data_IF_831878106101
#
_entry.id   IF_831878106101
#
_cell.length_a   1.000
_cell.length_b   1.000
_cell.length_c   1.000
_cell.angle_alpha   90.00
_cell.angle_beta   90.00
_cell.angle_gamma   90.00
#
_symmetry.space_group_name_H-M   'P 1'
#
loop_
_entity.id
_entity.type
_entity.pdbx_description
1 polymer ?
#
# COMPACT_ATOMS: atom_id res chain seq x y z
N UNK A 1 -27.97 2.57 0.97
CA UNK A 1 -28.21 1.08 0.73
C UNK A 1 -29.09 0.98 -0.90
N UNK A 2 -28.87 0.04 -1.42
CA UNK A 2 -29.76 -0.21 -2.76
C UNK A 2 -30.80 -0.93 -1.77
N UNK A 3 -32.11 -1.11 -2.55
CA UNK A 3 -33.13 -1.59 -2.56
C UNK A 3 -32.95 -3.36 -2.44
N UNK A 4 -32.66 -3.59 -3.30
CA UNK A 4 -32.23 -5.41 -3.89
C UNK A 4 -31.11 -5.78 -2.57
N UNK A 5 -30.22 -4.93 -1.48
CA UNK A 5 -29.61 -5.23 -0.67
C UNK A 5 -30.27 -5.30 0.56
N UNK A 6 -31.25 -4.66 0.78
CA UNK A 6 -31.40 -4.24 2.09
C UNK A 6 -32.48 -5.28 1.88
N UNK A 7 -33.25 -5.55 1.32
CA UNK A 7 -34.32 -7.04 1.36
C UNK A 7 -33.62 -8.28 1.67
N UNK A 8 -32.52 -8.31 0.85
CA UNK A 8 -31.86 -9.54 0.75
C UNK A 8 -31.23 -9.54 2.71
N UNK A 9 -30.52 -8.65 3.06
CA UNK A 9 -30.08 -8.39 4.90
C UNK A 9 -31.13 -8.76 5.82
N UNK A 10 -32.43 -8.08 5.33
CA UNK A 10 -33.49 -8.18 6.21
C UNK A 10 -34.29 -10.10 6.02
N UNK A 11 -34.44 -10.40 4.84
CA UNK A 11 -35.18 -11.38 4.86
C UNK A 11 -34.17 -12.51 4.84
N UNK A 12 -33.33 -12.43 4.15
CA UNK A 12 -32.07 -13.96 4.30
C UNK A 12 -31.08 -13.87 5.14
N UNK A 13 -30.63 -12.97 5.79
CA UNK A 13 -29.53 -13.40 6.74
C UNK A 13 -30.65 -12.51 8.62
N UNK A 14 -31.83 -12.55 8.15
CA UNK A 14 -32.15 -11.26 9.34
C UNK A 14 -32.12 -10.77 10.14
N UNK A 15 -31.32 -9.80 9.38
CA UNK A 15 -31.01 -8.33 10.00
C UNK A 15 -32.31 -7.32 10.91
N UNK A 16 -32.06 -7.01 11.81
CA UNK A 16 -33.38 -6.29 11.58
C UNK A 16 -33.31 -4.43 11.53
N UNK A 17 -34.75 -4.21 10.88
CA UNK A 17 -34.99 -3.61 10.40
C UNK A 17 -33.95 -1.87 10.87
N UNK A 18 -34.10 -1.26 12.06
CA UNK A 18 -33.48 -0.82 12.87
C UNK A 18 -32.47 -0.64 12.77
N UNK A 19 -31.38 -1.96 12.54
CA UNK A 19 -30.16 -1.86 12.37
C UNK A 19 -29.66 -1.56 11.05
N UNK A 20 -30.18 -2.15 10.17
CA UNK A 20 -30.16 -1.69 8.41
C UNK A 20 -30.04 -0.02 8.39
N UNK A 21 -31.72 0.61 8.87
CA UNK A 21 -31.72 1.94 9.32
C UNK A 21 -30.59 2.91 9.75
N UNK A 22 -29.62 2.41 10.48
CA UNK A 22 -28.92 2.75 11.60
C UNK A 22 -27.83 2.80 10.56
N UNK A 23 -27.28 1.88 10.23
CA UNK A 23 -26.35 1.14 9.07
C UNK A 23 -26.78 2.60 8.05
N UNK A 24 -27.48 2.66 7.05
CA UNK A 24 -27.65 3.40 6.04
C UNK A 24 -27.28 5.04 6.33
N UNK A 25 -27.92 5.28 8.02
CA UNK A 25 -28.02 6.84 8.00
C UNK A 25 -26.53 7.21 8.60
N UNK A 26 -25.59 6.41 9.60
CA UNK A 26 -24.13 6.68 9.38
C UNK A 26 -23.33 6.65 8.15
N UNK A 27 -23.98 5.26 7.38
CA UNK A 27 -23.16 5.59 5.66
C UNK A 27 -23.56 7.10 5.23
N UNK A 28 -24.43 7.72 5.44
CA UNK A 28 -24.49 8.75 4.63
C UNK A 28 -24.25 10.43 5.25
N UNK A 29 -23.98 9.82 6.93
CA UNK A 29 -23.53 10.95 7.28
C UNK A 29 -21.98 11.13 7.09
N UNK A 30 -21.22 10.17 6.75
CA UNK A 30 -20.09 9.92 6.06
C UNK A 30 -19.45 9.91 4.76
N UNK A 31 -20.53 10.07 3.46
CA UNK A 31 -20.65 10.43 2.85
C UNK A 31 -19.60 10.92 2.22
N UNK A 32 -19.39 12.45 2.33
CA UNK A 32 -18.43 12.93 1.82
C UNK A 32 -17.00 12.84 2.38
N UNK A 33 -16.59 12.29 2.98
CA UNK A 33 -15.29 11.86 3.75
C UNK A 33 -15.14 10.58 2.51
N UNK A 34 -16.16 9.58 2.31
CA UNK A 34 -15.89 8.19 1.46
C UNK A 34 -16.03 9.18 0.27
N UNK A 35 -16.34 10.07 -0.48
CA UNK A 35 -16.47 10.90 -1.80
C UNK A 35 -14.99 11.37 -1.82
N UNK A 36 -14.12 12.08 -0.36
CA UNK A 36 -12.77 12.55 -0.95
C UNK A 36 -11.64 11.08 -0.92
N UNK A 37 -12.03 10.22 -0.18
CA UNK A 37 -10.68 9.12 -0.22
C UNK A 37 -11.13 8.33 -1.58
N UNK A 38 -12.52 8.29 -2.31
CA UNK A 38 -12.21 7.95 -3.87
C UNK A 38 -11.86 8.75 -4.71
N UNK A 39 -11.89 9.87 -4.62
CA UNK A 39 -11.12 10.86 -5.41
C UNK A 39 -9.46 10.90 -5.27
N UNK A 40 -9.11 10.36 -4.16
CA UNK A 40 -7.25 10.15 -3.65
C UNK A 40 -7.32 8.90 -4.17
N UNK A 41 -8.13 7.88 -3.92
CA UNK A 41 -7.78 6.30 -4.32
C UNK A 41 -7.87 6.60 -5.90
N UNK A 42 -8.37 7.29 -6.44
CA UNK A 42 -8.46 7.59 -8.20
C UNK A 42 -7.15 8.32 -8.72
N UNK A 43 -6.44 9.51 -8.12
CA UNK A 43 -5.26 9.85 -8.05
C UNK A 43 -4.57 8.86 -8.45
N UNK A 44 -4.09 8.27 -7.02
CA UNK A 44 -3.18 7.04 -6.68
C UNK A 44 -3.19 5.97 -7.80
N UNK A 45 -4.24 5.77 -7.77
CA UNK A 45 -4.48 4.61 -8.82
C UNK A 45 -3.72 5.00 -10.77
N UNK A 46 -4.31 6.30 -10.54
CA UNK A 46 -3.69 6.84 -12.30
C UNK A 46 -2.18 7.16 -12.10
N UNK A 47 -1.69 7.60 -10.94
CA UNK A 47 -0.09 7.70 -10.73
C UNK A 47 0.29 6.38 -10.87
N UNK A 48 0.33 5.36 -10.49
CA UNK A 48 0.68 4.27 -10.65
C UNK A 48 0.49 3.60 -11.98
N UNK A 49 -0.99 3.61 -12.34
CA UNK A 49 -0.91 2.89 -13.43
C UNK A 49 0.27 3.97 -14.87
N UNK A 50 0.07 5.03 -14.74
CA UNK A 50 1.43 6.23 -15.79
C UNK A 50 2.87 5.62 -15.54
N UNK A 51 3.26 5.60 -14.35
CA UNK A 51 4.86 4.65 -14.17
C UNK A 51 4.42 3.69 -14.37
N UNK A 52 3.20 2.45 -14.39
CA UNK A 52 3.90 1.62 -15.29
C UNK A 52 3.70 1.60 -16.60
N UNK A 53 3.22 2.06 -17.04
CA UNK A 53 3.32 2.76 -18.37
C UNK A 53 4.78 3.55 -18.91
N UNK A 54 5.25 4.48 -18.26
CA UNK A 54 6.38 5.10 -18.35
C UNK A 54 8.09 3.40 -18.06
N UNK A 55 7.37 3.17 -17.50
CA UNK A 55 8.22 1.80 -17.00
C UNK A 55 8.36 0.58 -17.86
N UNK A 56 7.64 0.52 -19.21
CA UNK A 56 6.51 -0.26 -19.83
C UNK A 56 7.07 -1.95 -19.18
N UNK A 57 6.10 -1.11 -17.98
CA UNK A 57 5.67 -3.09 -17.66
C UNK A 57 4.46 -3.75 -18.21
N UNK A 58 4.66 -4.96 -18.40
CA UNK A 58 4.68 -6.38 -19.34
C UNK A 58 4.02 -7.57 -18.70
N UNK A 59 3.50 -8.40 -19.11
CA UNK A 59 3.53 -9.81 -18.82
C UNK A 59 4.54 -10.27 -18.38
N UNK A 60 5.51 -10.38 -19.12
CA UNK A 60 7.09 -10.62 -18.90
C UNK A 60 7.59 -10.30 -17.57
N UNK A 61 7.57 -9.08 -16.59
CA UNK A 61 7.99 -8.68 -16.02
C UNK A 61 7.22 -9.44 -14.45
N UNK A 62 6.30 -10.47 -14.96
CA UNK A 62 5.10 -11.25 -13.89
C UNK A 62 5.37 -13.14 -14.28
N UNK A 63 6.68 -13.09 -14.57
CA UNK A 63 6.96 -14.75 -15.18
C UNK A 63 7.77 -15.48 -14.35
N UNK A 64 7.58 -16.13 -14.29
CA UNK A 64 8.51 -16.98 -12.88
C UNK A 64 10.35 -16.82 -13.61
N UNK A 65 11.00 -16.32 -12.35
CA UNK A 65 12.19 -16.56 -12.52
C UNK A 65 13.29 -17.46 -11.43
N UNK A 66 13.91 -17.80 -11.42
CA UNK A 66 14.83 -18.44 -10.62
C UNK A 66 15.29 -18.40 -9.04
N UNK A 67 14.98 -17.02 -8.97
CA UNK A 67 14.90 -16.31 -7.58
C UNK A 67 16.60 -15.97 -7.42
N UNK A 68 17.73 -16.08 -8.25
CA UNK A 68 19.19 -16.27 -8.27
C UNK A 68 19.34 -14.32 -8.62
N UNK A 69 19.05 -13.72 -8.75
CA UNK A 69 18.42 -12.39 -9.60
C UNK A 69 19.18 -12.58 -11.13
N UNK A 70 19.73 -13.19 -11.84
CA UNK A 70 19.97 -13.45 -13.26
C UNK A 70 18.78 -13.21 -14.38
N UNK A 71 18.79 -12.41 -14.83
CA UNK A 71 18.26 -12.34 -15.77
C UNK A 71 16.41 -12.56 -15.20
N UNK A 72 16.00 -11.24 -14.22
CA UNK A 72 15.32 -10.92 -13.81
C UNK A 72 14.45 -9.90 -13.89
N UNK A 73 13.61 -9.40 -15.23
CA UNK A 73 13.30 -8.13 -15.86
C UNK A 73 12.26 -7.58 -14.66
N UNK A 74 11.34 -8.69 -13.83
CA UNK A 74 10.52 -7.83 -12.61
C UNK A 74 10.73 -7.70 -11.73
N UNK A 75 12.16 -8.55 -11.30
CA UNK A 75 13.19 -8.20 -10.13
C UNK A 75 13.55 -6.18 -10.20
N UNK A 76 14.23 -6.05 -11.72
CA UNK A 76 14.79 -4.81 -11.95
C UNK A 76 13.70 -3.46 -12.30
N UNK A 77 12.46 -4.34 -12.84
CA UNK A 77 11.49 -3.31 -13.20
C UNK A 77 10.43 -2.83 -11.92
N UNK A 78 10.11 -3.54 -10.92
CA UNK A 78 9.64 -3.16 -9.61
C UNK A 78 10.67 -1.80 -9.08
N UNK A 79 11.83 -2.58 -8.90
CA UNK A 79 12.65 -1.16 -8.38
C UNK A 79 12.76 0.47 -9.18
N UNK A 80 12.58 0.47 -10.41
CA UNK A 80 12.25 0.99 -11.57
C UNK A 80 11.25 1.83 -11.31
N UNK A 81 9.71 1.19 -10.98
CA UNK A 81 8.19 1.77 -10.63
C UNK A 81 8.46 1.99 -9.00
N UNK A 82 8.96 1.67 -7.82
CA UNK A 82 9.03 2.19 -6.70
C UNK A 82 10.14 3.82 -6.89
N UNK A 83 11.29 3.76 -7.47
CA UNK A 83 11.60 4.66 -7.65
C UNK A 83 11.16 6.22 -8.50
N UNK A 84 10.38 5.57 -9.24
CA UNK A 84 9.26 6.79 -10.08
C UNK A 84 8.78 7.00 -9.71
N UNK A 85 7.64 5.95 -8.89
CA UNK A 85 6.26 6.47 -7.81
C UNK A 85 6.41 7.31 -6.61
N UNK A 86 7.68 7.25 -6.46
CA UNK A 86 8.38 7.90 -4.81
C UNK A 86 9.29 8.69 -5.04
N UNK A 87 9.40 9.12 -6.26
CA UNK A 87 10.64 10.59 -7.09
C UNK A 87 11.54 10.38 -6.40
N UNK A 88 12.47 8.93 -6.23
CA UNK A 88 13.84 8.61 -5.70
C UNK A 88 14.95 8.49 -6.79
N UNK A 89 16.27 8.85 -6.48
CA UNK A 89 17.04 8.30 -7.43
C UNK A 89 17.04 6.31 -7.65
N UNK A 90 17.09 5.98 -6.47
CA UNK A 90 16.78 4.05 -6.62
C UNK A 90 15.75 3.92 -5.89
N UNK A 91 15.46 2.83 -5.30
CA UNK A 91 14.57 1.49 -4.79
C UNK A 91 15.23 0.51 -4.74
N UNK A 92 15.14 -0.39 -3.17
CA UNK A 92 15.66 -1.53 -3.04
C UNK A 92 14.20 -2.24 -3.09
N UNK A 93 13.67 -2.79 -3.71
CA UNK A 93 12.55 -3.53 -3.33
C UNK A 93 12.45 -5.45 -3.37
N UNK A 94 12.79 -6.02 -2.15
CA UNK A 94 13.12 -7.45 -2.22
C UNK A 94 12.48 -8.32 -0.94
N UNK A 95 12.20 -9.67 -1.56
CA UNK A 95 10.94 -10.42 -1.02
C UNK A 95 12.04 -11.05 0.18
N UNK A 96 13.67 -10.28 0.23
CA UNK A 96 14.12 -10.49 1.84
C UNK A 96 14.15 -9.64 2.13
N UNK A 97 13.43 -8.81 2.25
CA UNK A 97 13.34 -7.40 3.10
C UNK A 97 11.76 -8.01 3.49
N UNK A 98 11.57 -8.76 4.63
CA UNK A 98 10.54 -9.17 5.19
C UNK A 98 9.47 -9.01 5.54
N UNK A 99 9.65 -7.45 6.18
CA UNK A 99 8.77 -6.90 6.99
C UNK A 99 9.60 -5.18 7.08
N UNK A 100 8.34 -4.57 7.66
CA UNK A 100 8.56 -3.12 8.28
C UNK A 100 9.94 -2.72 8.86
N UNK A 101 10.50 -3.43 9.91
CA UNK A 101 11.45 -3.51 11.25
C UNK A 101 12.49 -3.64 9.98
N UNK A 102 12.51 -4.64 9.45
CA UNK A 102 13.56 -5.24 8.99
C UNK A 102 14.06 -4.02 8.06
N UNK A 103 13.04 -3.58 7.04
CA UNK A 103 13.73 -2.30 6.33
C UNK A 103 14.26 -0.98 7.26
N UNK A 104 13.46 -0.64 8.24
CA UNK A 104 13.82 0.19 9.03
C UNK A 104 15.55 -0.03 9.45
N UNK A 105 15.42 -1.54 10.05
CA UNK A 105 17.10 -1.94 10.58
C UNK A 105 18.19 -1.77 9.40
N UNK A 106 17.50 -1.94 7.91
CA UNK A 106 18.67 -1.97 6.72
C UNK A 106 18.93 -0.87 6.47
N UNK A 107 18.10 0.08 6.46
CA UNK A 107 18.05 1.52 6.41
C UNK A 107 19.02 2.22 6.95
N UNK A 108 18.98 2.07 8.65
CA UNK A 108 19.56 2.27 9.49
C UNK A 108 21.39 1.86 9.68
N UNK A 109 21.26 0.60 9.51
CA UNK A 109 22.75 -0.20 9.08
C UNK A 109 23.90 0.11 8.18
N UNK A 110 22.81 0.21 7.11
CA UNK A 110 23.26 0.85 5.45
C UNK A 110 24.56 2.83 6.21
N UNK A 111 23.19 3.56 6.74
CA UNK A 111 24.31 4.75 7.33
C UNK A 111 24.68 4.77 8.41
N UNK A 112 24.76 4.15 8.91
CA UNK A 112 24.72 4.24 11.05
C UNK A 112 25.83 2.92 11.28
N UNK A 113 26.73 3.59 11.76
CA UNK A 113 27.54 2.66 12.34
C UNK A 113 27.61 2.53 14.09
N UNK A 114 28.41 1.75 14.88
CA UNK A 114 28.20 1.46 16.31
C UNK A 114 28.74 2.50 16.97
N UNK A 115 28.14 3.21 18.06
CA UNK A 115 28.89 4.19 18.66
C UNK A 115 28.08 5.94 18.00
N UNK A 116 27.29 5.67 16.45
CA UNK A 116 26.98 7.10 16.22
C UNK A 116 25.36 7.37 16.78
N UNK A 117 24.96 8.84 16.92
CA UNK A 117 24.34 9.05 17.54
C UNK A 117 23.09 9.49 16.46
N UNK A 118 21.47 9.12 16.64
CA UNK A 118 20.36 9.17 15.97
C UNK A 118 19.66 10.61 17.02
N UNK A 119 19.21 11.47 16.88
CA UNK A 119 17.92 12.65 16.54
C UNK A 119 17.03 12.45 16.38
N UNK A 120 15.82 12.35 17.45
CA UNK A 120 14.28 11.85 16.78
C UNK A 120 13.60 12.92 17.66
N UNK A 121 13.38 14.02 16.07
CA UNK A 121 12.85 15.42 16.08
C UNK A 121 11.13 15.22 16.26
N UNK A 122 10.47 13.95 16.08
CA UNK A 122 8.90 14.12 16.19
C UNK A 122 8.26 12.95 16.85
N UNK A 123 9.33 12.64 18.12
CA UNK A 123 9.01 11.72 19.00
C UNK A 123 9.70 10.61 18.69
N UNK A 124 9.63 9.49 19.80
CA UNK A 124 10.33 8.13 20.07
C UNK A 124 10.36 7.38 19.33
N UNK A 125 11.32 6.17 19.11
CA UNK A 125 11.53 5.32 17.79
C UNK A 125 10.27 4.82 18.06
N UNK A 126 10.45 4.21 16.59
CA UNK A 126 9.40 2.67 16.80
C UNK A 126 9.49 1.88 17.14
N UNK A 127 9.13 0.92 18.53
CA UNK A 127 9.28 0.30 19.80
C UNK A 127 9.69 -0.74 19.40
N UNK A 128 10.03 -1.52 18.19
CA UNK A 128 10.81 -2.81 18.01
C UNK A 128 12.53 -2.32 17.23
N UNK A 129 12.72 -1.16 17.67
CA UNK A 129 14.06 -0.70 17.47
C UNK A 129 14.98 -0.31 18.44
N UNK A 130 13.92 -0.65 19.30
CA UNK A 130 14.72 -0.67 21.27
C UNK A 130 16.24 -1.39 21.09
#
# INVERSE_FOLDING_TARGET
>A
MQENTYDLLKDEFGIAPELLKLVDEAEKSIKDDFDKLDDIKAYNQYKVLDVFRKCKISDMHFRWNTGYGYDDPGREAIEKVYAELFHTEDAIVRPLIVNGTHALTLTLTGILRPGDEIVYCTGGPYDTLE
#
